data_IF_131378561713
#
_entry.id   IF_131378561713
#
_cell.length_a   1.000
_cell.length_b   1.000
_cell.length_c   1.000
_cell.angle_alpha   90.00
_cell.angle_beta   90.00
_cell.angle_gamma   90.00
#
_symmetry.space_group_name_H-M   'P 1'
#
loop_
_entity.id
_entity.type
_entity.pdbx_description
1 polymer ?
#
# COMPACT_ATOMS: atom_id res chain seq x y z
N UNK A 1 4.31 -30.68 13.06
CA UNK A 1 3.27 -29.33 14.19
C UNK A 1 3.09 -28.44 13.05
N UNK A 2 1.63 -28.49 12.49
CA UNK A 2 1.81 -27.05 11.75
C UNK A 2 1.49 -25.78 12.41
N UNK A 3 2.40 -25.09 12.00
CA UNK A 3 3.02 -23.70 12.76
C UNK A 3 1.59 -23.24 12.72
N UNK A 4 0.82 -22.56 13.30
CA UNK A 4 -0.65 -21.72 13.31
C UNK A 4 -0.08 -20.61 13.34
N UNK A 5 0.33 -19.97 11.93
CA UNK A 5 0.81 -18.98 11.37
C UNK A 5 -0.42 -17.93 12.02
N UNK A 6 -0.18 -16.74 12.76
CA UNK A 6 -1.00 -15.63 13.14
C UNK A 6 -1.23 -15.18 11.82
N UNK A 7 -2.65 -14.89 11.41
CA UNK A 7 -3.16 -14.65 10.04
C UNK A 7 -3.12 -12.83 10.29
N UNK A 8 -2.60 -11.72 8.89
CA UNK A 8 -2.59 -11.13 9.55
C UNK A 8 -3.86 -9.99 9.48
N UNK A 9 -4.34 -9.13 10.84
CA UNK A 9 -5.26 -8.70 10.72
C UNK A 9 -6.41 -7.83 10.39
N UNK A 10 -6.01 -6.98 9.21
CA UNK A 10 -6.35 -7.03 7.52
C UNK A 10 -6.84 -7.90 7.10
N UNK A 11 -6.33 -8.77 6.67
CA UNK A 11 -6.52 -10.52 6.08
C UNK A 11 -7.62 -10.59 6.34
N UNK A 12 -7.76 -10.98 7.63
CA UNK A 12 -9.03 -11.50 8.31
C UNK A 12 -10.13 -10.79 8.16
N UNK A 13 -10.21 -9.08 8.12
CA UNK A 13 -10.91 -8.07 8.18
C UNK A 13 -11.49 -8.39 6.80
N UNK A 14 -10.50 -8.44 5.71
CA UNK A 14 -11.38 -8.54 4.87
C UNK A 14 -11.88 -9.74 4.03
N UNK A 15 -11.28 -10.76 4.72
CA UNK A 15 -11.63 -11.86 4.34
C UNK A 15 -13.37 -12.81 5.28
N UNK A 16 -13.79 -11.82 6.09
CA UNK A 16 -14.87 -11.99 7.08
C UNK A 16 -16.29 -11.02 6.46
N UNK A 17 -15.74 -10.40 5.69
CA UNK A 17 -16.93 -9.70 4.50
C UNK A 17 -17.83 -10.62 3.80
N UNK A 18 -19.07 -10.66 4.74
CA UNK A 18 -19.89 -11.28 3.42
C UNK A 18 -21.50 -10.79 3.35
N UNK A 19 -21.17 -9.19 3.85
CA UNK A 19 -22.61 -8.59 3.94
C UNK A 19 -22.29 -7.09 3.74
N UNK A 20 -23.28 -6.21 2.48
CA UNK A 20 -23.28 -5.06 2.68
C UNK A 20 -23.18 -4.25 4.18
N UNK A 21 -23.00 -4.58 5.01
CA UNK A 21 -22.65 -4.00 6.30
C UNK A 21 -21.39 -4.24 6.84
N UNK A 22 -20.24 -4.00 6.16
CA UNK A 22 -18.99 -4.67 6.18
C UNK A 22 -18.34 -3.90 6.55
N UNK A 23 -17.42 -4.14 7.17
CA UNK A 23 -16.57 -3.31 8.51
C UNK A 23 -15.48 -3.32 7.20
N UNK A 24 -14.47 -1.98 6.88
CA UNK A 24 -13.25 -1.58 6.23
C UNK A 24 -12.49 -0.95 7.14
N UNK A 25 -11.16 -0.73 7.00
CA UNK A 25 -10.27 -0.30 8.18
C UNK A 25 -9.80 1.14 7.40
N UNK A 26 -9.79 1.96 7.66
CA UNK A 26 -9.17 3.55 7.01
C UNK A 26 -7.50 3.57 7.74
N UNK A 27 -6.79 3.89 6.08
CA UNK A 27 -5.33 4.40 6.41
C UNK A 27 -5.41 5.72 7.27
N UNK A 28 -4.72 5.82 7.92
CA UNK A 28 -4.61 6.85 8.78
C UNK A 28 -2.81 7.52 8.43
N UNK A 29 -2.67 7.69 7.15
CA UNK A 29 -1.44 7.79 6.24
C UNK A 29 -0.84 8.95 7.03
N UNK A 30 0.31 9.45 8.19
CA UNK A 30 0.03 10.54 8.39
C UNK A 30 1.56 10.66 9.94
N UNK A 31 2.31 11.57 9.51
CA UNK A 31 4.07 11.36 10.46
C UNK A 31 3.44 12.50 11.40
N UNK A 32 2.01 13.22 11.33
CA UNK A 32 1.52 14.25 12.79
C UNK A 32 1.22 13.41 14.42
N UNK A 33 1.79 13.65 15.10
CA UNK A 33 1.31 13.29 16.25
C UNK A 33 0.02 13.65 16.71
N UNK A 34 -0.52 14.43 16.41
CA UNK A 34 -1.81 15.35 16.72
C UNK A 34 -2.90 14.15 15.99
N UNK A 35 -2.89 13.77 14.63
CA UNK A 35 -3.47 12.77 13.53
C UNK A 35 -3.43 11.77 14.23
N UNK A 36 -2.23 10.84 14.55
CA UNK A 36 -2.07 9.78 15.14
C UNK A 36 -2.89 9.62 16.20
N UNK A 37 -2.86 10.85 17.22
CA UNK A 37 -3.28 10.43 18.35
C UNK A 37 -4.89 10.51 18.49
N UNK A 38 -5.35 11.61 17.44
CA UNK A 38 -6.79 11.63 17.28
C UNK A 38 -7.13 9.72 16.58
N UNK A 39 -6.75 9.44 15.46
CA UNK A 39 -6.56 8.05 14.97
C UNK A 39 -6.71 7.14 16.05
N UNK A 40 -6.26 6.99 16.93
CA UNK A 40 -6.10 5.99 17.90
C UNK A 40 -6.49 6.22 19.25
N UNK A 41 -7.12 7.38 19.42
CA UNK A 41 -8.71 7.72 20.36
C UNK A 41 -9.60 7.04 19.64
N UNK A 42 -9.95 7.66 18.63
CA UNK A 42 -11.15 7.37 17.79
C UNK A 42 -11.01 5.37 17.53
N UNK A 43 -10.36 4.72 17.56
CA UNK A 43 -10.29 3.22 17.45
C UNK A 43 -10.53 2.69 18.35
N UNK A 44 -10.00 3.28 19.55
CA UNK A 44 -9.88 2.83 21.19
C UNK A 44 -11.23 3.16 21.81
N UNK A 45 -11.88 3.66 21.07
CA UNK A 45 -13.47 4.43 21.48
C UNK A 45 -14.47 3.67 20.98
N UNK A 46 -14.07 2.87 19.43
CA UNK A 46 -14.92 2.24 18.99
C UNK A 46 -14.49 0.46 19.18
N UNK A 47 -13.41 0.40 19.73
CA UNK A 47 -13.10 -0.89 20.14
C UNK A 47 -12.95 -1.40 18.72
N UNK A 48 -11.67 -0.95 17.94
CA UNK A 48 -11.25 -1.26 16.50
C UNK A 48 -10.13 -1.35 16.40
N UNK A 49 -9.41 -1.67 15.60
CA UNK A 49 -7.94 -2.01 15.20
C UNK A 49 -7.87 -0.20 14.46
N UNK A 50 -6.41 0.59 14.51
CA UNK A 50 -6.42 1.54 13.67
C UNK A 50 -5.27 0.93 12.62
N UNK A 51 -5.09 1.14 11.45
CA UNK A 51 -4.00 1.06 10.88
C UNK A 51 -3.19 3.00 10.10
N UNK A 52 -2.21 2.58 10.42
CA UNK A 52 -1.40 3.88 10.78
C UNK A 52 0.00 3.75 9.87
N UNK A 53 -0.19 5.08 8.67
CA UNK A 53 0.97 4.99 7.65
C UNK A 53 1.73 5.30 7.45
N UNK A 54 2.66 5.46 6.83
CA UNK A 54 4.26 6.57 6.25
C UNK A 54 4.82 6.27 4.69
N UNK A 55 4.80 7.18 4.08
CA UNK A 55 4.84 7.13 2.41
C UNK A 55 6.54 7.22 2.77
N UNK A 56 7.07 7.11 1.54
CA UNK A 56 8.57 6.97 1.18
C UNK A 56 9.03 8.19 1.30
N UNK A 57 8.34 9.24 1.23
CA UNK A 57 8.93 10.86 1.53
C UNK A 57 8.80 11.07 2.81
N UNK A 58 7.66 10.56 3.42
CA UNK A 58 7.74 10.84 4.93
C UNK A 58 8.76 10.28 5.70
N UNK A 59 9.31 9.02 5.63
CA UNK A 59 10.18 7.85 6.63
C UNK A 59 10.56 7.34 5.07
N UNK A 60 12.05 6.76 5.62
CA UNK A 60 12.85 6.18 4.34
C UNK A 60 14.57 6.20 5.55
N UNK A 61 14.95 5.21 4.86
CA UNK A 61 16.44 4.77 5.04
C UNK A 61 17.46 5.91 5.20
N UNK A 62 16.78 7.27 4.71
CA UNK A 62 17.46 8.39 5.02
C UNK A 62 17.23 9.35 6.12
N UNK A 63 15.57 8.79 6.52
CA UNK A 63 14.73 9.91 7.54
C UNK A 63 14.13 10.26 6.58
N UNK A 64 13.68 10.46 5.34
CA UNK A 64 12.34 11.44 4.89
C UNK A 64 12.52 12.77 4.94
N UNK A 65 11.30 13.44 4.56
CA UNK A 65 11.44 15.07 5.19
C UNK A 65 11.09 15.24 6.93
N UNK A 66 10.65 13.65 7.07
CA UNK A 66 10.30 13.55 9.01
C UNK A 66 11.48 13.21 9.96
N UNK A 67 12.46 13.32 8.74
CA UNK A 67 14.21 12.69 9.69
C UNK A 67 13.59 11.38 10.17
N UNK A 68 13.03 10.41 10.36
CA UNK A 68 12.58 9.04 10.54
C UNK A 68 13.14 8.14 9.79
N UNK A 69 13.75 7.38 10.65
CA UNK A 69 14.04 5.87 9.29
C UNK A 69 12.56 5.22 10.07
N UNK A 70 12.25 4.07 9.05
CA UNK A 70 10.96 3.20 9.64
C UNK A 70 11.03 2.62 10.78
N UNK A 71 12.37 2.37 11.58
CA UNK A 71 12.27 2.18 12.98
C UNK A 71 12.08 3.11 13.88
N UNK A 72 12.28 4.46 13.87
CA UNK A 72 12.18 5.55 14.33
C UNK A 72 10.69 6.24 14.35
N UNK A 73 10.08 5.80 13.02
CA UNK A 73 8.69 5.92 13.29
C UNK A 73 7.69 5.10 13.94
N UNK A 74 7.99 3.56 13.52
CA UNK A 74 7.75 2.42 14.75
C UNK A 74 7.72 2.74 16.35
N UNK A 75 8.80 3.16 16.52
CA UNK A 75 9.17 3.62 18.00
C UNK A 75 8.07 4.87 18.51
N UNK A 76 8.11 5.94 17.46
CA UNK A 76 7.05 7.16 17.48
C UNK A 76 5.90 6.70 18.01
N UNK A 77 4.99 5.85 16.45
CA UNK A 77 3.74 5.05 16.90
C UNK A 77 3.96 4.40 18.54
N UNK A 78 4.58 3.52 18.16
CA UNK A 78 4.23 2.80 19.83
C UNK A 78 4.42 3.32 20.97
N UNK A 79 5.63 4.38 21.21
CA UNK A 79 4.96 5.80 22.31
C UNK A 79 3.28 6.36 21.89
N UNK A 80 3.57 6.38 21.12
CA UNK A 80 1.93 7.32 21.05
C UNK A 80 0.31 6.60 21.34
N UNK A 81 0.90 5.32 20.82
CA UNK A 81 -0.10 4.32 21.09
C UNK A 81 -0.03 3.64 23.18
N UNK A 82 1.22 3.91 23.48
CA UNK A 82 1.65 3.75 25.12
C UNK A 82 0.61 4.82 25.91
N UNK A 83 1.08 5.87 24.90
CA UNK A 83 0.92 7.10 25.89
C UNK A 83 -1.09 7.30 25.73
N UNK A 84 -1.69 6.87 24.63
CA UNK A 84 -3.38 6.77 24.45
C UNK A 84 -3.98 5.65 25.08
N UNK A 85 -3.16 4.25 25.78
CA UNK A 85 -3.06 3.56 26.74
C UNK A 85 -4.11 2.77 25.19
N UNK A 86 -3.45 2.65 23.78
CA UNK A 86 -4.11 1.85 22.79
C UNK A 86 -3.57 0.33 23.26
N UNK A 87 -4.57 -1.27 23.07
CA UNK A 87 -3.21 -1.97 23.22
C UNK A 87 -2.33 -2.37 21.65
N UNK A 88 -1.37 -2.79 22.19
CA UNK A 88 -0.72 -2.64 20.84
C UNK A 88 -0.75 -3.52 20.00
N UNK A 89 -1.30 -4.82 19.97
CA UNK A 89 -2.03 -6.10 18.82
C UNK A 89 -2.99 -5.04 18.36
N UNK A 90 -3.56 -3.90 18.82
CA UNK A 90 -4.56 -3.19 18.12
C UNK A 90 -4.00 -2.41 16.66
N UNK A 91 -2.81 -1.92 16.94
CA UNK A 91 -1.66 -1.09 15.95
C UNK A 91 -1.36 -1.59 15.40
N UNK A 92 -1.87 -1.50 13.95
CA UNK A 92 -1.13 -1.86 12.70
C UNK A 92 -0.12 -0.92 11.98
N UNK A 93 0.46 -1.16 11.65
CA UNK A 93 1.47 -0.28 10.79
C UNK A 93 1.43 -0.73 9.68
N UNK A 94 1.56 0.23 8.31
CA UNK A 94 1.52 0.61 6.79
C UNK A 94 2.51 0.94 6.31
N UNK A 95 3.25 0.97 5.55
CA UNK A 95 3.65 1.50 4.12
C UNK A 95 2.77 2.12 3.21
N UNK A 96 2.84 3.25 2.69
CA UNK A 96 1.82 3.62 1.90
C UNK A 96 2.78 4.29 0.49
N UNK A 97 2.73 3.77 -0.87
CA UNK A 97 3.34 4.23 -1.73
C UNK A 97 5.11 3.82 -1.84
N UNK A 98 5.09 2.84 -1.74
CA UNK A 98 6.40 2.56 -1.36
C UNK A 98 7.22 1.83 -2.56
N UNK A 99 7.94 2.88 -3.25
CA UNK A 99 8.58 2.66 -4.72
C UNK A 99 9.55 3.44 -4.94
N UNK A 100 10.11 3.69 -5.88
CA UNK A 100 11.31 4.14 -6.43
C UNK A 100 11.24 5.82 -6.58
N UNK A 101 9.97 6.57 -6.28
CA UNK A 101 9.32 7.87 -6.39
C UNK A 101 10.93 8.58 -6.04
N UNK A 102 11.01 8.55 -4.59
CA UNK A 102 12.00 9.15 -4.02
C UNK A 102 13.41 9.24 -4.44
N UNK A 103 13.79 8.03 -5.69
CA UNK A 103 14.86 8.09 -7.02
C UNK A 103 14.14 8.15 -7.70
N UNK A 104 13.51 8.24 -8.68
CA UNK A 104 12.65 8.30 -9.62
C UNK A 104 14.20 9.48 -10.75
N UNK A 105 14.92 10.29 -10.34
CA UNK A 105 15.96 10.55 -11.09
C UNK A 105 17.25 9.75 -11.24
N UNK A 106 17.02 8.75 -10.79
CA UNK A 106 18.57 7.66 -10.85
C UNK A 106 17.57 6.91 -12.10
N UNK A 107 18.52 6.18 -12.42
CA UNK A 107 18.59 4.89 -13.71
C UNK A 107 17.68 3.92 -13.06
N UNK A 108 17.19 2.96 -13.39
CA UNK A 108 16.49 1.77 -12.98
C UNK A 108 16.83 1.01 -12.13
N UNK A 109 17.99 0.56 -12.25
CA UNK A 109 18.79 -0.59 -11.13
C UNK A 109 19.18 0.04 -10.10
N UNK A 110 19.33 1.53 -9.92
CA UNK A 110 19.85 2.77 -8.90
C UNK A 110 18.30 2.57 -8.02
N UNK A 111 17.70 3.02 -9.05
CA UNK A 111 16.33 3.48 -8.16
C UNK A 111 15.77 2.45 -7.65
N UNK A 112 15.59 1.30 -8.17
CA UNK A 112 14.98 -0.13 -7.61
C UNK A 112 15.99 -0.64 -6.69
N UNK A 113 16.58 -0.72 -6.13
CA UNK A 113 17.90 -1.28 -5.02
C UNK A 113 17.36 0.07 -3.63
N UNK A 114 17.28 1.53 -4.17
CA UNK A 114 16.75 2.27 -3.12
C UNK A 114 15.66 1.76 -2.56
N UNK A 115 14.36 1.60 -3.56
CA UNK A 115 13.28 0.95 -3.34
C UNK A 115 13.26 -0.14 -2.55
N UNK A 116 14.05 -0.96 -2.93
CA UNK A 116 14.42 -2.41 -2.17
C UNK A 116 14.49 -2.15 -0.59
N UNK A 117 15.89 -1.36 -0.51
CA UNK A 117 15.96 -1.20 0.75
C UNK A 117 15.47 -0.40 1.65
N UNK A 118 14.23 0.43 1.23
CA UNK A 118 13.14 1.17 1.60
C UNK A 118 11.94 -0.02 2.26
N UNK A 119 11.88 -1.26 1.08
CA UNK A 119 11.00 -2.00 1.92
C UNK A 119 11.63 -2.47 2.69
N UNK A 120 12.83 -2.73 2.67
CA UNK A 120 13.09 -4.02 3.70
C UNK A 120 13.26 -3.48 5.01
N UNK A 121 14.03 -2.23 5.14
CA UNK A 121 13.55 -1.39 6.25
C UNK A 121 12.08 -1.10 6.92
N UNK A 122 11.21 -1.07 6.36
CA UNK A 122 9.63 -1.37 6.45
C UNK A 122 9.30 -2.44 7.28
N UNK A 123 9.73 -3.61 6.33
CA UNK A 123 9.38 -5.08 7.23
C UNK A 123 9.87 -5.27 8.20
N UNK A 124 11.26 -4.98 8.41
CA UNK A 124 12.40 -5.32 9.54
C UNK A 124 11.85 -4.26 10.57
N UNK A 125 11.57 -3.02 10.11
CA UNK A 125 10.72 -2.19 11.47
C UNK A 125 9.12 -2.88 11.90
N UNK A 126 8.18 -4.16 11.25
CA UNK A 126 7.22 -4.84 11.57
C UNK A 126 6.53 -4.14 11.12
N UNK A 127 6.34 -3.47 10.07
CA UNK A 127 5.15 -2.88 9.61
C UNK A 127 4.81 -4.71 8.72
N UNK A 128 3.41 -4.50 8.72
CA UNK A 128 2.37 -5.55 8.11
C UNK A 128 1.42 -5.30 7.04
N UNK A 129 1.42 -3.74 6.42
CA UNK A 129 0.87 -3.89 4.87
C UNK A 129 1.89 -2.94 4.39
N UNK A 130 2.13 -3.41 3.31
CA UNK A 130 2.89 -2.83 2.31
C UNK A 130 1.91 -2.45 0.77
N UNK A 131 2.01 -1.32 1.01
CA UNK A 131 1.73 -0.57 -0.53
C UNK A 131 2.46 -0.58 -1.68
N UNK A 132 3.04 -1.63 -2.48
CA UNK A 132 4.00 -1.41 -3.50
C UNK A 132 3.59 -0.79 -4.68
N UNK A 133 4.19 0.57 -4.68
CA UNK A 133 3.84 1.82 -5.70
C UNK A 133 5.25 1.82 -6.86
N UNK A 134 4.64 1.03 -7.93
CA UNK A 134 5.88 1.07 -9.41
C UNK A 134 5.69 1.84 -10.24
N UNK A 135 4.79 2.91 -10.44
CA UNK A 135 4.08 3.23 -11.56
C UNK A 135 4.82 4.66 -12.41
N UNK A 136 5.89 4.81 -11.04
CA UNK A 136 6.66 5.76 -11.37
C UNK A 136 7.91 5.84 -12.26
N UNK A 137 7.89 6.88 -12.86
CA UNK A 137 9.07 6.59 -13.73
C UNK A 137 10.39 7.05 -13.62
N UNK A 138 11.18 5.90 -14.14
CA UNK A 138 13.10 6.53 -13.81
C UNK A 138 14.04 7.24 -14.53
N UNK A 139 14.56 7.33 -14.40
CA UNK A 139 15.90 8.41 -15.43
C UNK A 139 15.68 7.35 -16.80
N UNK A 140 15.76 6.27 -16.69
CA UNK A 140 16.16 5.43 -18.16
C UNK A 140 14.52 4.97 -18.53
N UNK A 141 13.62 5.50 -18.12
CA UNK A 141 12.19 5.22 -18.90
C UNK A 141 11.93 6.04 -20.40
N UNK A 142 11.18 5.93 -20.80
CA UNK A 142 10.76 6.93 -21.52
C UNK A 142 10.14 8.22 -21.55
N UNK A 143 10.45 9.39 -21.35
CA UNK A 143 10.15 10.83 -20.56
C UNK A 143 8.40 10.93 -21.29
N UNK A 144 8.16 10.45 -22.51
CA UNK A 144 7.22 10.61 -23.53
C UNK A 144 5.61 9.64 -23.44
N UNK A 145 6.09 8.30 -23.23
CA UNK A 145 5.53 7.10 -23.35
C UNK A 145 5.09 6.91 -21.71
N UNK A 146 3.81 6.39 -21.98
CA UNK A 146 2.76 5.53 -20.53
C UNK A 146 3.87 4.31 -20.25
N UNK A 147 4.06 4.29 -19.24
CA UNK A 147 4.78 3.45 -18.54
C UNK A 147 4.12 1.85 -18.37
N UNK A 148 4.29 0.52 -19.58
CA UNK A 148 4.20 -0.24 -19.99
C UNK A 148 3.40 -1.03 -18.42
N UNK A 149 2.24 -1.64 -18.23
CA UNK A 149 1.66 -2.20 -17.32
C UNK A 149 2.81 -3.45 -16.78
N UNK A 150 3.02 -4.08 -17.61
CA UNK A 150 4.65 -5.42 -17.38
C UNK A 150 5.63 -5.01 -17.13
N UNK A 151 5.95 -3.58 -16.92
CA UNK A 151 6.91 -2.91 -16.64
C UNK A 151 6.83 -2.53 -15.08
N UNK A 152 5.92 -1.87 -14.65
CA UNK A 152 5.17 -1.66 -13.36
C UNK A 152 5.01 -2.98 -11.84
N UNK A 153 4.58 -3.84 -13.23
CA UNK A 153 4.32 -5.35 -12.46
C UNK A 153 5.62 -6.03 -12.14
N UNK A 154 6.27 -6.43 -12.82
CA UNK A 154 7.79 -6.89 -13.20
C UNK A 154 8.67 -5.85 -11.98
N UNK A 155 8.44 -4.10 -11.64
CA UNK A 155 8.94 -3.86 -10.55
C UNK A 155 8.53 -4.21 -8.98
N UNK A 156 7.26 -4.47 -9.60
CA UNK A 156 6.48 -4.50 -8.39
C UNK A 156 6.62 -6.06 -7.63
N UNK A 157 6.51 -7.00 -8.36
CA UNK A 157 7.32 -8.37 -8.02
C UNK A 157 8.38 -8.25 -7.42
N UNK A 158 9.47 -7.21 -7.88
CA UNK A 158 11.12 -7.43 -7.24
C UNK A 158 11.30 -6.71 -5.85
N UNK A 159 10.09 -5.57 -5.93
CA UNK A 159 9.73 -5.12 -4.41
C UNK A 159 9.10 -6.02 -3.31
N UNK A 160 8.09 -6.69 -4.25
CA UNK A 160 7.71 -7.75 -3.04
C UNK A 160 8.48 -8.53 -2.83
N UNK A 161 9.43 -9.56 -3.67
CA UNK A 161 10.50 -10.64 -3.50
C UNK A 161 11.44 -9.98 -1.99
N UNK A 162 12.26 -8.52 -2.15
CA UNK A 162 12.74 -8.10 -0.89
C UNK A 162 11.58 -7.97 0.06
N UNK A 163 10.37 -7.58 0.23
CA UNK A 163 9.23 -7.55 1.58
C UNK A 163 9.47 -9.05 2.00
N UNK A 164 9.42 -10.00 1.23
CA UNK A 164 9.50 -11.46 1.25
C UNK A 164 10.84 -12.11 2.02
N UNK A 165 11.89 -11.57 1.88
CA UNK A 165 12.88 -11.97 2.16
C UNK A 165 13.43 -11.01 3.46
N UNK A 166 12.84 -9.85 3.59
CA UNK A 166 13.08 -9.14 4.75
C UNK A 166 12.21 -10.04 5.80
N UNK A 167 10.96 -10.10 5.83
CA UNK A 167 9.86 -10.84 6.51
C UNK A 167 10.78 -12.13 7.29
N UNK A 168 10.84 -12.96 6.07
CA UNK A 168 11.81 -13.79 6.56
C UNK A 168 12.96 -13.79 7.42
N UNK A 169 13.58 -12.97 7.56
CA UNK A 169 14.38 -12.37 8.65
C UNK A 169 14.24 -11.76 9.82
N UNK A 170 12.83 -11.17 9.51
CA UNK A 170 12.29 -10.32 11.16
C UNK A 170 11.57 -11.72 11.29
N UNK A 171 11.12 -12.36 10.99
CA UNK A 171 10.36 -13.52 11.77
C UNK A 171 11.16 -14.77 12.63
N UNK A 172 12.63 -14.46 11.97
CA UNK A 172 13.49 -15.10 13.39
C UNK A 172 13.53 -14.81 14.52
N UNK A 173 13.64 -13.57 14.62
CA UNK A 173 13.10 -12.73 16.63
C UNK A 173 11.95 -12.70 16.58
N UNK A 174 10.94 -12.60 15.54
CA UNK A 174 9.44 -12.47 15.83
C UNK A 174 8.89 -13.70 15.51
N UNK A 175 8.64 -15.25 15.53
CA UNK A 175 7.90 -15.93 15.49
C UNK A 175 6.62 -15.98 15.23
N UNK A 176 5.97 -15.28 15.82
CA UNK A 176 4.39 -15.03 15.98
C UNK A 176 4.19 -13.88 15.01
N UNK A 177 4.75 -13.26 14.47
CA UNK A 177 4.86 -12.25 13.49
C UNK A 177 3.98 -12.66 12.31
N UNK A 178 2.85 -11.85 11.82
CA UNK A 178 1.67 -12.00 10.90
C UNK A 178 2.54 -11.18 9.84
N UNK A 179 2.06 -12.34 8.84
CA UNK A 179 3.15 -12.03 7.61
C UNK A 179 2.55 -11.12 6.55
N UNK A 180 3.47 -10.04 6.15
CA UNK A 180 2.44 -8.79 5.32
C UNK A 180 1.34 -8.93 4.25
N UNK A 181 0.73 -8.38 4.69
CA UNK A 181 -0.37 -8.35 3.27
C UNK A 181 -0.03 -7.21 2.24
N UNK A 182 -0.26 -6.93 0.91
CA UNK A 182 0.32 -6.25 0.05
C UNK A 182 -0.99 -5.70 -0.78
N UNK A 183 -0.88 -4.48 -0.89
CA UNK A 183 -1.70 -3.96 -1.86
C UNK A 183 -0.56 -2.90 -2.94
N UNK A 184 -1.58 -3.13 -4.41
CA UNK A 184 -0.79 -3.03 -5.79
C UNK A 184 -1.57 -1.92 -6.65
N UNK A 185 -0.69 -1.37 -7.60
CA UNK A 185 -1.49 -0.48 -8.25
C UNK A 185 -0.75 0.68 -7.56
N UNK A 186 -1.44 1.85 -8.33
CA UNK A 186 -1.49 3.17 -8.12
C UNK A 186 -2.94 4.13 -8.62
N UNK A 187 -2.67 5.25 -8.61
CA UNK A 187 -4.07 6.12 -9.13
C UNK A 187 -3.79 6.18 -10.60
N UNK A 188 -2.99 5.77 -11.15
CA UNK A 188 -2.59 6.12 -12.03
C UNK A 188 -3.36 4.93 -13.45
N UNK A 189 -4.36 4.72 -14.44
CA UNK A 189 -3.10 5.38 -15.70
C UNK A 189 -3.30 7.33 -15.48
N UNK A 190 -2.17 7.37 -15.11
CA UNK A 190 -1.93 9.59 -15.60
C UNK A 190 -1.23 8.67 -17.13
N UNK A 191 -1.91 8.97 -18.54
CA UNK A 191 -1.69 9.39 -19.67
C UNK A 191 -1.38 10.92 -19.37
N UNK A 192 0.11 10.91 -19.25
CA UNK A 192 1.04 12.16 -19.40
C UNK A 192 0.69 12.93 -18.33
N UNK A 193 0.35 12.59 -17.08
CA UNK A 193 0.15 13.63 -15.80
C UNK A 193 -1.02 14.28 -15.90
N UNK A 194 -1.64 14.79 -15.01
CA UNK A 194 -2.94 15.21 -14.35
C UNK A 194 -2.52 16.91 -15.03
N UNK A 195 -1.44 17.19 -16.07
CA UNK A 195 -1.83 18.58 -16.57
C UNK A 195 -2.77 19.04 -17.81
N UNK A 196 -3.51 18.41 -18.27
CA UNK A 196 -4.40 18.59 -19.08
C UNK A 196 -5.75 19.09 -18.77
N UNK A 197 -6.69 19.02 -17.75
CA UNK A 197 -7.61 19.30 -17.35
C UNK A 197 -7.78 19.20 -15.79
N UNK A 198 -7.76 20.44 -15.53
CA UNK A 198 -7.91 20.57 -13.86
C UNK A 198 -9.39 20.15 -13.75
N UNK A 199 -10.71 19.76 -13.93
CA UNK A 199 -11.24 19.70 -13.88
C UNK A 199 -12.24 18.37 -14.19
N UNK A 200 -11.21 17.49 -14.44
CA UNK A 200 -11.83 15.80 -14.66
C UNK A 200 -10.72 14.72 -14.63
N UNK A 201 -11.30 14.16 -13.68
CA UNK A 201 -10.19 12.75 -13.18
C UNK A 201 -11.03 11.71 -13.97
N UNK A 202 -9.89 11.31 -14.91
CA UNK A 202 -10.42 9.78 -15.71
C UNK A 202 -10.49 8.40 -14.19
N UNK A 203 -11.95 7.64 -14.31
CA UNK A 203 -12.22 6.36 -13.84
C UNK A 203 -11.56 5.71 -13.93
N UNK A 204 -10.61 4.35 -13.28
CA UNK A 204 -10.18 3.50 -14.00
C UNK A 204 -11.29 2.87 -14.91
N UNK A 205 -11.08 1.96 -15.92
CA UNK A 205 -12.26 0.91 -16.34
C UNK A 205 -11.96 -0.31 -15.68
N UNK A 206 -12.87 -1.27 -15.53
CA UNK A 206 -13.03 -2.68 -14.93
C UNK A 206 -12.17 -3.40 -15.69
N UNK A 207 -11.43 -2.94 -17.32
CA UNK A 207 -10.57 -3.87 -17.87
C UNK A 207 -9.13 -3.48 -17.73
N UNK A 208 -9.11 -2.19 -17.44
CA UNK A 208 -7.99 -1.29 -17.02
C UNK A 208 -7.54 -2.20 -15.77
N UNK A 209 -8.01 -2.30 -14.65
CA UNK A 209 -8.18 -3.08 -13.45
C UNK A 209 -7.68 -4.41 -13.54
N UNK A 210 -8.64 -5.17 -14.60
CA UNK A 210 -8.55 -6.71 -14.69
C UNK A 210 -6.70 -6.65 -15.36
N UNK A 211 -6.58 -6.06 -16.49
CA UNK A 211 -5.58 -6.24 -16.69
C UNK A 211 -4.21 -6.08 -15.82
N UNK A 212 -4.17 -5.01 -15.15
CA UNK A 212 -3.11 -4.32 -14.02
C UNK A 212 -2.96 -6.19 -13.22
N UNK A 213 -4.30 -6.33 -12.55
CA UNK A 213 -3.80 -7.98 -11.91
C UNK A 213 -3.39 -9.14 -12.92
N UNK A 214 -3.79 -9.10 -13.86
CA UNK A 214 -3.32 -10.12 -14.48
C UNK A 214 -1.20 -10.53 -14.91
N UNK A 215 -1.07 -8.84 -15.05
CA UNK A 215 0.12 -8.46 -15.12
C UNK A 215 0.84 -8.64 -13.65
N UNK A 216 0.35 -8.37 -12.37
CA UNK A 216 0.86 -8.23 -11.62
C UNK A 216 0.84 -9.97 -10.95
N UNK A 217 -0.28 -10.61 -11.77
CA UNK A 217 -0.39 -12.10 -11.05
C UNK A 217 0.93 -12.70 -11.79
N UNK A 218 0.82 -12.39 -12.95
CA UNK A 218 2.06 -13.20 -13.70
C UNK A 218 3.27 -12.47 -13.46
N UNK A 219 3.56 -11.82 -13.05
CA UNK A 219 4.71 -11.14 -12.51
C UNK A 219 5.44 -11.63 -11.07
N UNK A 220 4.50 -12.04 -10.31
CA UNK A 220 4.71 -12.70 -9.30
C UNK A 220 4.61 -14.13 -9.34
N UNK A 221 4.07 -14.89 -10.39
CA UNK A 221 4.56 -15.90 -10.26
C UNK A 221 5.55 -16.16 -11.00
N UNK A 222 5.86 -15.56 -11.77
CA UNK A 222 7.36 -15.33 -12.61
C UNK A 222 8.66 -15.57 -11.46
N UNK A 223 8.05 -14.89 -10.68
CA UNK A 223 9.46 -14.78 -9.59
C UNK A 223 8.90 -15.64 -7.98
N UNK A 224 7.84 -16.79 -8.24
CA UNK A 224 7.78 -17.82 -7.52
C UNK A 224 6.76 -17.33 -6.13
N UNK A 225 6.31 -16.05 -6.34
CA UNK A 225 5.64 -15.25 -5.03
C UNK A 225 4.10 -15.60 -5.51
N UNK A 226 3.97 -16.80 -5.88
CA UNK A 226 2.33 -17.20 -5.61
C UNK A 226 1.57 -17.38 -4.24
N UNK A 227 2.72 -17.74 -2.89
CA UNK A 227 1.83 -17.48 -1.90
C UNK A 227 1.82 -15.95 -1.26
N UNK A 228 2.56 -14.90 -1.85
CA UNK A 228 2.21 -13.68 -1.16
C UNK A 228 1.61 -13.08 -2.25
N UNK A 229 1.01 -13.28 -3.42
CA UNK A 229 -0.16 -13.44 -3.96
C UNK A 229 -1.79 -13.49 -3.48
N UNK A 230 -1.71 -14.30 -2.85
CA UNK A 230 -2.06 -14.67 -2.23
C UNK A 230 -2.88 -14.00 -0.58
N UNK A 231 -2.01 -12.99 -0.63
CA UNK A 231 -1.75 -11.91 0.17
C UNK A 231 -1.89 -10.22 0.26
N UNK A 232 -2.25 -10.12 -1.46
CA UNK A 232 -2.80 -9.31 -1.70
C UNK A 232 -3.50 -9.33 -2.35
N UNK A 233 -4.21 -7.84 -0.66
CA UNK A 233 -5.43 -7.90 -0.07
C UNK A 233 -6.42 -5.97 -0.90
N UNK A 234 -5.57 -5.78 -1.86
CA UNK A 234 -6.53 -4.78 -2.09
C UNK A 234 -5.40 -4.10 -3.87
N UNK A 235 -6.49 -3.44 -4.64
CA UNK A 235 -5.86 -3.02 -5.59
C UNK A 235 -6.24 -1.40 -5.45
N UNK A 236 -5.55 -0.59 -6.10
CA UNK A 236 -5.29 1.10 -5.97
C UNK A 236 -5.92 1.32 -7.14
N UNK A 237 -6.94 1.87 -7.27
CA UNK A 237 -7.87 2.31 -8.55
C UNK A 237 -8.73 3.98 -8.30
N UNK A 238 -8.33 4.66 -9.66
CA UNK A 238 -9.17 6.37 -9.44
C UNK A 238 -10.72 6.14 -9.10
N UNK A 239 -11.10 6.47 -8.33
CA UNK A 239 -12.85 6.32 -8.57
C UNK A 239 -13.39 7.38 -8.65
N UNK A 240 -12.58 8.49 -9.52
CA UNK A 240 -12.84 9.93 -9.91
C UNK A 240 -13.26 10.60 -9.09
N UNK A 241 -12.56 10.84 -7.57
CA UNK A 241 -12.34 11.59 -6.84
C UNK A 241 -11.09 11.99 -6.57
N UNK A 242 -10.20 13.57 -6.34
CA UNK A 242 -9.13 13.46 -6.28
C UNK A 242 -9.37 15.42 -5.20
N UNK A 243 -8.56 15.15 -4.31
CA UNK A 243 -7.83 16.48 -3.52
C UNK A 243 -7.16 17.27 -3.89
N UNK A 244 -7.12 18.37 -4.79
CA UNK A 244 -5.47 18.81 -5.63
C UNK A 244 -5.25 20.53 -4.33
N UNK A 245 -4.33 20.62 -4.52
CA UNK A 245 -4.35 21.77 -3.69
C UNK A 245 -4.74 23.12 -3.50
N UNK A 246 -5.97 23.46 -4.51
CA UNK A 246 -6.77 24.63 -4.39
C UNK A 246 -7.81 24.24 -5.44
N UNK A 247 -8.35 22.75 -5.33
CA UNK A 247 -9.81 22.13 -5.62
C UNK A 247 -9.90 20.81 -5.56
N UNK A 248 -10.79 20.26 -5.43
CA UNK A 248 -11.78 19.00 -5.05
C UNK A 248 -12.51 18.70 -6.48
N UNK A 249 -12.15 17.72 -6.95
CA UNK A 249 -13.38 16.93 -7.84
C UNK A 249 -14.16 15.58 -6.99
N UNK A 250 -15.35 16.02 -6.73
CA UNK A 250 -16.20 15.09 -6.15
C UNK A 250 -16.58 14.03 -7.00
N UNK A 251 -17.07 13.10 -5.77
CA UNK A 251 -16.90 11.60 -6.39
C UNK A 251 -18.31 11.65 -7.25
N UNK A 252 -18.10 10.77 -8.30
CA UNK A 252 -19.47 10.65 -9.01
C UNK A 252 -19.98 9.50 -9.08
N UNK A 253 -20.90 9.33 -8.46
CA UNK A 253 -21.13 7.40 -8.48
C UNK A 253 -21.68 6.74 -9.24
N UNK A 254 -22.39 7.35 -10.49
CA UNK A 254 -23.19 6.86 -11.57
C UNK A 254 -21.64 6.79 -12.34
N UNK A 255 -20.72 7.30 -12.80
CA UNK A 255 -19.49 7.79 -13.39
C UNK A 255 -18.95 5.99 -12.83
N UNK A 256 -18.70 5.99 -11.29
CA UNK A 256 -17.43 4.79 -10.32
C UNK A 256 -18.85 3.27 -10.76
N UNK A 257 -19.62 3.47 -11.33
CA UNK A 257 -20.79 2.21 -11.15
C UNK A 257 -19.76 0.63 -11.66
N UNK A 258 -19.51 0.50 -12.73
CA UNK A 258 -18.96 -0.26 -13.44
C UNK A 258 -18.08 -0.84 -12.66
N UNK A 259 -16.63 -0.20 -12.45
CA UNK A 259 -15.69 -0.42 -11.55
C UNK A 259 -16.31 -0.56 -10.28
N UNK A 260 -17.12 -0.26 -9.84
CA UNK A 260 -17.46 -0.93 -8.53
C UNK A 260 -18.09 -1.88 -8.47
N UNK A 261 -19.11 -2.57 -9.78
CA UNK A 261 -19.73 -3.73 -9.73
C UNK A 261 -18.76 -4.71 -9.86
N UNK A 262 -17.15 -4.68 -10.28
CA UNK A 262 -16.45 -5.80 -11.11
C UNK A 262 -15.58 -6.22 -9.80
N UNK A 263 -14.73 -4.86 -8.93
CA UNK A 263 -13.51 -5.48 -7.98
C UNK A 263 -14.48 -6.63 -6.76
N UNK A 264 -15.87 -6.70 -6.82
CA UNK A 264 -16.20 -8.14 -5.43
C UNK A 264 -15.94 -8.88 -6.45
N UNK A 265 -15.99 -9.47 -7.67
CA UNK A 265 -16.12 -10.55 -8.21
C UNK A 265 -14.47 -11.84 -8.41
N UNK A 266 -13.73 -11.00 -8.23
CA UNK A 266 -12.34 -11.91 -8.02
C UNK A 266 -11.88 -12.58 -6.86
N UNK A 267 -11.55 -13.95 -7.23
CA UNK A 267 -11.98 -15.20 -6.02
C UNK A 267 -10.38 -15.05 -5.40
N UNK A 268 -10.31 -14.30 -4.81
CA UNK A 268 -9.18 -14.20 -3.66
C UNK A 268 -8.72 -12.70 -2.87
N UNK A 269 -10.68 -11.82 -3.06
CA UNK A 269 -10.84 -10.98 -2.08
C UNK A 269 -10.18 -9.39 -2.11
N UNK A 270 -9.58 -9.36 -3.24
CA UNK A 270 -8.96 -7.83 -3.05
C UNK A 270 -9.97 -7.09 -3.26
N UNK A 271 -9.41 -6.51 -2.39
CA UNK A 271 -10.24 -5.13 -1.75
C UNK A 271 -10.03 -3.83 -2.80
N UNK A 272 -10.73 -2.79 -2.20
CA UNK A 272 -10.28 -1.63 -2.76
C UNK A 272 -9.23 -0.41 -1.62
N UNK A 273 -8.25 -0.39 -2.42
CA UNK A 273 -7.82 1.01 -1.68
C UNK A 273 -7.68 2.05 -2.75
N UNK A 274 -8.51 3.27 -1.67
CA UNK A 274 -8.78 4.75 -2.54
C UNK A 274 -7.54 5.32 -1.40
N UNK A 275 -6.13 5.99 -1.91
CA UNK A 275 -5.25 7.27 -1.45
C UNK A 275 -5.98 8.25 -1.58
#
# INVERSE_FOLDING_TARGET
MAVCTIQNPIFELLHKRTSAKEKGVYSCCSANAFVIRAALRRAKANDTVVLVEATANQVNQNGGYTGMTPADFRAFLDRLAKEEGMPAHRVLCGGDHLGPLTWQNLPEDAAMANAEELIRGYVLAGFSKIHIDTSMRVATDDPTARLPDSVIARRGAQLCAAAEGAFAEYQILHPDAPKPVYVIGSEVPIPGGAQENEDSVTVTTPEDCEQTLAEFQSAFAARGLTEAWQRVVAIVVQPGVEFADESVIEYDRAAAASLMATLPRHPGQIGRAHV
#
